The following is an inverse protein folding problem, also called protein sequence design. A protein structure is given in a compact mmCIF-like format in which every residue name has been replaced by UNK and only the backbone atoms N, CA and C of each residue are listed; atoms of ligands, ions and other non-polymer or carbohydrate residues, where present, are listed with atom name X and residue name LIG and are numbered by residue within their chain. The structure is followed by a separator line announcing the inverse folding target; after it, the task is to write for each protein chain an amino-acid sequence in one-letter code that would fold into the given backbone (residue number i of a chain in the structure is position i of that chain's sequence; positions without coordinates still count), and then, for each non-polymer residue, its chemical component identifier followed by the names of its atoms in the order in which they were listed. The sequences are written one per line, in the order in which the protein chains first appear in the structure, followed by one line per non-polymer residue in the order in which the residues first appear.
data_IF_627409991791
#
_entry.id   IF_627409991791
#
_cell.length_a   1.000
_cell.length_b   1.000
_cell.length_c   1.000
_cell.angle_alpha   90.00
_cell.angle_beta   90.00
_cell.angle_gamma   90.00
#
_symmetry.space_group_name_H-M   'P 1'
#
loop_
_entity.id
_entity.type
_entity.pdbx_description
1 polymer ?
#
# COMPACT_ATOMS: atom_id res chain seq x y z
N UNK A 1 2.89 -0.16 -13.97
CA UNK A 1 2.57 -0.62 -12.60
C UNK A 1 1.27 -1.35 -12.25
N UNK A 2 0.96 -2.10 -12.08
CA UNK A 2 -0.73 -2.96 -11.43
C UNK A 2 -0.23 -2.67 -9.85
N UNK A 3 -1.49 -2.88 -9.48
CA UNK A 3 -1.51 -2.39 -8.06
C UNK A 3 -1.18 -3.41 -6.94
N UNK A 4 -0.44 -4.35 -7.34
CA UNK A 4 -0.33 -5.41 -6.54
C UNK A 4 1.44 -5.15 -6.75
N UNK A 5 2.03 -4.72 -7.79
CA UNK A 5 3.45 -3.92 -7.83
C UNK A 5 3.45 -2.59 -7.17
N UNK A 6 2.67 -1.92 -7.05
CA UNK A 6 2.33 -0.68 -5.99
C UNK A 6 2.32 -0.84 -4.53
N UNK A 7 1.32 -1.94 -3.86
CA UNK A 7 1.34 -2.55 -2.86
C UNK A 7 2.60 -3.05 -2.46
N UNK A 8 3.80 -3.75 -3.15
CA UNK A 8 5.10 -3.79 -2.86
C UNK A 8 6.12 -2.68 -2.83
N UNK A 9 5.85 -2.23 -3.46
CA UNK A 9 6.61 -0.81 -3.01
C UNK A 9 6.44 0.16 -2.18
N UNK A 10 5.27 -0.03 -1.73
CA UNK A 10 4.53 0.55 -0.42
C UNK A 10 5.12 -0.25 0.87
N UNK A 11 5.94 -1.11 0.86
CA UNK A 11 6.36 -1.96 1.59
C UNK A 11 5.68 -3.10 1.97
N UNK A 12 4.66 -3.55 1.29
CA UNK A 12 4.07 -4.93 1.01
C UNK A 12 2.59 -4.87 1.76
N UNK A 13 1.77 -6.30 2.17
CA UNK A 13 0.56 -5.77 2.23
C UNK A 13 0.29 -6.04 3.59
N UNK A 14 1.10 -6.27 4.53
CA UNK A 14 0.99 -6.25 5.94
C UNK A 14 1.20 -4.95 6.31
N UNK A 15 2.41 -4.03 5.77
CA UNK A 15 2.80 -2.86 6.39
C UNK A 15 1.36 -1.29 6.12
N UNK A 16 1.03 -2.26 4.53
CA UNK A 16 0.14 -0.87 4.08
C UNK A 16 -1.15 -1.13 4.51
N UNK A 17 -1.57 -2.52 5.71
CA UNK A 17 -2.86 -2.66 5.99
C UNK A 17 -2.76 -2.03 7.57
N UNK A 18 -1.51 -1.87 8.10
CA UNK A 18 -0.97 -1.79 9.67
C UNK A 18 -1.21 0.05 9.52
N UNK A 19 -0.52 0.65 8.53
CA UNK A 19 -0.87 1.76 7.83
C UNK A 19 -1.93 2.72 7.71
N UNK A 20 -2.87 1.72 6.98
CA UNK A 20 -4.27 2.29 6.72
C UNK A 20 -5.27 1.96 7.91
N UNK A 21 -4.96 1.31 8.76
CA UNK A 21 -5.38 1.05 9.58
C UNK A 21 -6.84 -0.20 9.41
N UNK A 22 -6.28 -1.17 8.33
CA UNK A 22 -7.08 -2.11 7.70
C UNK A 22 -7.06 -3.64 7.94
N UNK A 23 -7.75 -4.62 7.86
CA UNK A 23 -7.79 -5.56 8.34
C UNK A 23 -6.40 -6.59 6.80
N UNK A 24 -5.80 -7.14 6.80
CA UNK A 24 -4.32 -7.82 6.35
C UNK A 24 -4.96 -8.35 5.21
N UNK A 25 -6.31 -9.06 5.30
CA UNK A 25 -7.33 -9.83 4.15
C UNK A 25 -7.80 -9.00 3.11
N UNK A 26 -8.44 -7.93 3.73
CA UNK A 26 -9.09 -6.50 2.82
C UNK A 26 -7.71 -6.07 2.00
N UNK A 27 -6.56 -6.20 2.20
CA UNK A 27 -5.21 -5.36 1.52
C UNK A 27 -5.09 -6.42 0.63
N UNK A 28 -5.12 -7.82 1.30
CA UNK A 28 -4.50 -9.00 0.41
C UNK A 28 -5.28 -9.61 -0.74
N UNK A 29 -6.73 -9.38 -0.83
CA UNK A 29 -7.47 -9.45 -2.13
C UNK A 29 -7.11 -7.72 -2.98
N UNK A 30 -7.20 -6.96 -2.88
CA UNK A 30 -6.27 -5.89 -3.52
C UNK A 30 -5.29 -6.09 -4.77
N UNK A 31 -4.08 -7.32 -4.02
CA UNK A 31 -3.40 -7.44 -4.84
C UNK A 31 -3.71 -8.61 -6.12
N UNK A 32 -5.07 -9.15 -6.63
CA UNK A 32 -5.58 -9.89 -7.14
C UNK A 32 -7.00 -9.09 -7.54
N UNK A 33 -7.92 -8.19 -7.03
CA UNK A 33 -9.09 -7.79 -7.56
C UNK A 33 -8.80 -5.98 -7.65
N UNK A 34 -7.50 -5.75 -7.65
CA UNK A 34 -7.65 -4.31 -7.51
C UNK A 34 -7.51 -3.85 -6.68
N UNK A 35 -7.08 -2.34 -6.21
CA UNK A 35 -7.49 -1.27 -4.60
C UNK A 35 -8.87 -0.63 -5.43
N UNK A 36 -9.66 -0.58 -4.83
CA UNK A 36 -10.98 0.15 -4.97
C UNK A 36 -10.41 1.54 -5.33
N UNK A 37 -11.48 2.17 -6.27
CA UNK A 37 -10.88 3.63 -6.54
C UNK A 37 -11.18 4.83 -5.54
N UNK A 38 -12.32 4.49 -4.48
CA UNK A 38 -12.61 5.35 -3.50
C UNK A 38 -11.06 5.84 -2.93
N UNK A 39 -10.09 3.91 -2.14
CA UNK A 39 -9.10 4.42 -1.37
C UNK A 39 -7.98 4.77 -2.49
N UNK A 40 -8.04 4.96 -3.34
CA UNK A 40 -7.00 5.56 -4.70
C UNK A 40 -7.37 7.37 -4.67
N UNK A 41 -8.46 7.83 -4.25
CA UNK A 41 -9.00 8.86 -4.25
C UNK A 41 -8.39 9.63 -3.07
N UNK A 42 -9.32 8.71 -2.27
CA UNK A 42 -8.21 9.16 -0.24
C UNK A 42 -6.99 8.79 -0.29
N UNK A 43 -5.85 8.34 -1.00
CA UNK A 43 -4.83 8.20 -0.46
C UNK A 43 -3.80 8.40 -1.74
N UNK A 44 -4.57 9.81 -1.98
CA UNK A 44 -3.67 10.16 -3.29
C UNK A 44 -1.88 10.09 -3.46
N UNK A 45 -1.46 10.83 -2.47
CA UNK A 45 0.21 10.28 -2.07
C UNK A 45 0.81 8.92 -1.96
N UNK A 46 0.00 7.77 -2.17
CA UNK A 46 0.23 6.32 -1.75
C UNK A 46 -0.58 5.80 -3.56
N UNK A 47 -1.41 6.18 -3.91
CA UNK A 47 -1.42 5.15 -4.91
C UNK A 47 -1.78 6.35 -6.10
N UNK A 48 -2.04 7.12 -6.39
CA UNK A 48 -2.00 8.39 -7.34
C UNK A 48 -0.40 9.19 -7.51
N UNK A 49 0.75 8.75 -7.34
CA UNK A 49 2.05 9.27 -7.25
C UNK A 49 2.58 8.41 -8.50
N UNK A 50 3.73 8.95 -9.22
CA UNK A 50 4.78 8.33 -9.90
C UNK A 50 5.64 7.85 -8.97
N UNK A 51 6.19 7.98 -7.66
CA UNK A 51 7.52 7.26 -6.60
C UNK A 51 6.32 7.03 -5.44
N UNK A 52 5.72 5.92 -5.47
CA UNK A 52 5.21 5.35 -3.94
C UNK A 52 6.58 5.49 -2.85
N UNK A 53 5.96 6.09 -1.72
CA UNK A 53 6.38 5.75 -0.53
C UNK A 53 6.93 4.35 -0.10
N UNK A 54 7.83 4.33 0.51
CA UNK A 54 7.99 2.73 1.10
C UNK A 54 8.02 3.20 2.40
N UNK A 55 6.95 2.72 2.94
CA UNK A 55 6.16 2.73 4.39
C UNK A 55 6.91 1.80 5.52
N UNK A 56 7.91 0.93 4.96
CA UNK A 56 8.45 0.01 6.27
C UNK A 56 9.42 0.91 6.80
N UNK A 57 9.10 0.97 8.41
CA UNK A 57 9.97 1.54 9.19
C UNK A 57 11.35 1.52 8.70
N UNK A 58 12.22 2.80 8.77
CA UNK A 58 13.20 2.49 8.71
C UNK A 58 13.96 2.29 9.74
N UNK A 59 14.32 1.20 10.15
CA UNK A 59 14.84 0.76 11.23
C UNK A 59 16.59 1.21 11.58
N UNK A 60 16.78 2.81 12.09
CA UNK A 60 18.06 3.05 11.72
C UNK A 60 18.47 1.77 12.87
N UNK A 61 19.76 0.79 11.76
CA UNK A 61 20.31 -0.05 13.24
C UNK A 61 21.15 1.25 14.35
N UNK A 62 20.98 0.53 15.35
CA UNK A 62 21.26 1.21 16.59
C UNK A 62 22.57 0.38 17.07
#
# INVERSE_FOLDING_TARGET
MTDKELINALGGVLVLSNYLNMDYQRVFNWTHRGIPSQIKIDYPELFLTKNPPNLKPQTEEA
#
